data_IF_936788480951
#
_entry.id   IF_936788480951
#
_cell.length_a   1.000
_cell.length_b   1.000
_cell.length_c   1.000
_cell.angle_alpha   90.00
_cell.angle_beta   90.00
_cell.angle_gamma   90.00
#
_symmetry.space_group_name_H-M   'P 1'
#
loop_
_entity.id
_entity.type
_entity.pdbx_description
1 polymer ?
#
# COMPACT_ATOMS: atom_id res chain seq x y z
N UNK A 1 -6.74 4.49 14.05
CA UNK A 1 -5.54 4.59 13.39
C UNK A 1 -4.95 6.08 12.90
N UNK A 2 -4.13 6.28 12.95
CA UNK A 2 -3.56 7.46 12.83
C UNK A 2 -3.04 7.82 11.28
N UNK A 3 -3.81 8.56 10.43
CA UNK A 3 -3.28 8.46 9.25
C UNK A 3 -2.33 9.84 9.54
N UNK A 4 -1.02 9.04 9.14
CA UNK A 4 -0.09 10.09 9.06
C UNK A 4 0.00 10.81 7.65
N UNK A 5 -0.85 12.04 7.40
CA UNK A 5 -0.49 12.98 7.05
C UNK A 5 0.70 13.58 6.55
N UNK A 6 1.57 13.71 5.59
CA UNK A 6 2.52 14.62 4.82
C UNK A 6 2.40 15.49 4.09
N UNK A 7 2.86 16.33 4.19
CA UNK A 7 2.95 17.78 3.33
C UNK A 7 4.57 17.61 2.57
N UNK A 8 4.62 17.35 1.32
CA UNK A 8 6.28 17.67 1.31
C UNK A 8 6.24 18.02 -0.17
N UNK A 9 7.31 19.23 -0.18
CA UNK A 9 7.48 20.34 -1.16
C UNK A 9 8.39 19.58 -2.11
N UNK A 10 8.33 19.44 -3.18
CA UNK A 10 9.37 18.86 -4.34
C UNK A 10 9.63 19.81 -5.88
N UNK A 11 11.07 20.29 -5.72
CA UNK A 11 11.38 20.96 -6.29
C UNK A 11 11.39 20.45 -7.44
N UNK A 12 10.48 20.73 -8.89
CA UNK A 12 10.78 20.10 -9.55
C UNK A 12 11.46 20.94 -11.11
N UNK A 13 12.75 19.92 -10.91
CA UNK A 13 13.67 20.75 -11.66
C UNK A 13 13.63 20.80 -13.52
N UNK A 14 13.20 19.67 -13.89
CA UNK A 14 12.83 18.86 -15.12
C UNK A 14 11.36 18.82 -15.17
N UNK A 15 10.49 19.43 -14.61
CA UNK A 15 9.09 19.24 -15.32
C UNK A 15 8.55 17.32 -15.09
N UNK A 16 9.05 16.67 -13.78
CA UNK A 16 9.37 15.73 -13.47
C UNK A 16 8.19 15.09 -12.66
N UNK A 17 7.73 15.75 -11.82
CA UNK A 17 6.66 16.00 -11.09
C UNK A 17 5.14 14.60 -11.62
N UNK A 18 5.29 13.76 -12.69
CA UNK A 18 4.54 12.48 -13.05
C UNK A 18 5.37 11.84 -12.33
N UNK A 19 6.77 11.37 -12.44
CA UNK A 19 7.15 10.60 -12.02
C UNK A 19 7.70 9.97 -10.29
N UNK A 20 7.52 11.60 -10.11
CA UNK A 20 7.09 12.13 -8.13
C UNK A 20 6.48 11.40 -7.95
N UNK A 21 5.16 11.85 -8.75
CA UNK A 21 4.09 11.36 -8.27
C UNK A 21 3.54 9.81 -8.24
N UNK A 22 4.30 9.22 -9.01
CA UNK A 22 4.31 7.68 -9.43
C UNK A 22 5.12 7.39 -8.56
N UNK A 23 6.38 7.38 -7.80
CA UNK A 23 7.04 7.15 -7.01
C UNK A 23 6.53 7.12 -5.28
N UNK A 24 5.38 8.17 -5.45
CA UNK A 24 4.97 7.82 -4.15
C UNK A 24 4.14 7.34 -4.12
N UNK A 25 3.11 7.09 -4.69
CA UNK A 25 1.89 5.51 -5.15
C UNK A 25 2.71 4.41 -4.84
N UNK A 26 3.69 4.60 -5.42
CA UNK A 26 4.55 3.06 -5.14
C UNK A 26 5.19 2.68 -4.02
N UNK A 27 5.23 3.75 -3.18
CA UNK A 27 5.57 4.23 -1.48
C UNK A 27 4.46 3.86 -0.53
N UNK A 28 3.47 3.65 -0.90
CA UNK A 28 1.89 3.63 -0.27
C UNK A 28 1.58 4.81 -0.15
N UNK A 29 2.03 5.98 -0.57
CA UNK A 29 1.44 7.36 -0.34
C UNK A 29 0.08 7.71 -1.57
N UNK A 30 -0.86 7.95 -0.79
CA UNK A 30 -1.94 8.41 -1.49
C UNK A 30 -2.11 9.76 -1.68
N UNK A 31 -1.80 10.28 -2.77
CA UNK A 31 -1.90 11.89 -3.00
C UNK A 31 -3.35 12.47 -2.99
N UNK A 32 -3.68 13.21 -2.23
CA UNK A 32 -4.88 13.77 -2.25
C UNK A 32 -5.25 15.39 -2.53
N UNK A 33 -4.09 15.89 -2.99
CA UNK A 33 -4.30 17.70 -3.53
C UNK A 33 -2.99 17.82 -4.05
N UNK A 34 -3.02 18.49 -5.23
CA UNK A 34 -1.79 18.73 -5.76
C UNK A 34 -1.93 20.58 -6.62
N UNK A 35 -0.72 20.85 -6.41
CA UNK A 35 -0.66 22.32 -7.17
C UNK A 35 0.66 22.49 -8.05
N UNK A 36 0.96 22.67 -9.24
CA UNK A 36 1.85 23.07 -9.93
C UNK A 36 2.37 24.63 -10.07
N UNK A 37 3.65 25.74 -10.17
CA UNK A 37 3.80 26.25 -10.24
C UNK A 37 5.11 26.63 -11.45
N UNK A 38 4.57 26.46 -12.97
CA UNK A 38 5.16 26.44 -14.09
C UNK A 38 6.11 27.38 -14.32
N UNK A 39 5.69 28.72 -13.54
CA UNK A 39 6.69 30.07 -14.03
C UNK A 39 8.09 29.42 -12.68
N UNK A 40 7.75 29.03 -11.82
CA UNK A 40 8.77 28.80 -10.53
C UNK A 40 9.03 27.17 -10.64
N UNK A 41 8.66 26.47 -11.32
CA UNK A 41 8.58 25.26 -11.64
C UNK A 41 9.05 24.27 -9.70
N UNK A 42 7.84 24.55 -9.91
CA UNK A 42 7.39 23.82 -7.95
C UNK A 42 6.34 23.24 -8.51
N UNK A 43 6.17 21.67 -7.52
CA UNK A 43 5.26 20.86 -6.96
C UNK A 43 4.96 20.76 -6.02
N UNK A 44 3.93 21.27 -5.80
CA UNK A 44 3.08 21.38 -4.21
C UNK A 44 2.14 19.92 -4.09
N UNK A 45 2.66 19.20 -3.30
CA UNK A 45 1.34 17.88 -2.84
C UNK A 45 1.28 17.53 -1.40
N UNK A 46 -0.31 17.40 -0.95
CA UNK A 46 -0.80 16.55 0.04
C UNK A 46 -0.49 14.91 -0.39
N UNK A 47 0.11 14.26 0.87
CA UNK A 47 -0.13 12.72 0.87
C UNK A 47 -0.62 12.32 2.48
N UNK A 48 -1.34 11.26 1.84
CA UNK A 48 -1.81 10.27 3.34
C UNK A 48 -0.10 9.43 3.09
N UNK A 49 -0.19 8.67 3.98
CA UNK A 49 0.81 7.17 4.02
C UNK A 49 -0.92 6.15 3.94
N UNK A 50 -0.62 5.42 3.40
CA UNK A 50 -1.63 4.39 3.36
C UNK A 50 -1.13 3.24 4.12
N UNK A 51 -1.52 2.98 5.45
CA UNK A 51 -0.71 1.95 6.46
C UNK A 51 -1.34 1.08 6.14
N UNK A 52 -1.41 -0.30 5.51
CA UNK A 52 -1.66 -1.45 5.48
C UNK A 52 -2.79 -1.85 6.99
N UNK A 53 -3.84 -2.01 6.87
CA UNK A 53 -4.85 -2.16 7.84
C UNK A 53 -4.68 -3.68 8.11
N UNK A 54 -4.15 -4.12 10.04
CA UNK A 54 -4.20 -5.16 10.59
C UNK A 54 -5.20 -5.23 10.61
N UNK A 55 -5.60 -6.62 10.37
CA UNK A 55 -7.01 -7.76 10.67
C UNK A 55 -6.81 -9.03 11.47
N UNK A 56 -8.06 -9.32 11.06
CA UNK A 56 -7.78 -11.12 11.95
C UNK A 56 -8.17 -11.72 10.52
N UNK A 57 -7.31 -13.21 10.95
CA UNK A 57 -7.35 -13.97 9.39
C UNK A 57 -8.71 -13.82 8.88
N UNK A 58 -9.70 -14.68 9.25
CA UNK A 58 -11.06 -14.34 8.79
C UNK A 58 -11.20 -12.67 8.01
N UNK A 59 -11.17 -11.76 8.37
CA UNK A 59 -11.27 -10.51 7.91
C UNK A 59 -10.20 -10.41 6.41
N UNK A 60 -9.05 -10.98 6.55
CA UNK A 60 -8.65 -10.88 5.80
C UNK A 60 -8.79 -11.77 4.23
N UNK A 61 -8.65 -13.29 4.87
CA UNK A 61 -9.84 -14.23 3.87
C UNK A 61 -10.84 -13.24 2.92
N UNK A 62 -12.05 -12.81 4.09
CA UNK A 62 -12.97 -12.20 3.07
C UNK A 62 -12.46 -10.80 2.29
N UNK A 63 -11.48 -10.05 2.78
CA UNK A 63 -11.08 -9.36 1.95
C UNK A 63 -10.46 -9.71 0.60
N UNK A 64 -9.44 -11.08 0.35
CA UNK A 64 -8.55 -11.39 -0.34
C UNK A 64 -10.26 -11.80 -1.42
N UNK A 65 -11.27 -12.58 -0.84
CA UNK A 65 -12.27 -12.74 -1.99
C UNK A 65 -13.00 -11.86 -2.28
N UNK A 66 -12.63 -10.50 -2.16
CA UNK A 66 -13.21 -9.46 -2.89
C UNK A 66 -12.68 -9.12 -3.49
N UNK A 67 -11.19 -9.63 -4.15
CA UNK A 67 -10.09 -9.51 -4.86
C UNK A 67 -9.10 -8.03 -4.10
N UNK A 68 -9.19 -8.04 -2.81
CA UNK A 68 -7.85 -7.34 -2.18
C UNK A 68 -7.02 -7.90 -1.72
N UNK A 69 -5.84 -7.11 -2.49
CA UNK A 69 -4.50 -7.70 -1.52
C UNK A 69 -4.12 -7.98 -0.41
N UNK A 70 -3.48 -9.05 0.27
CA UNK A 70 -3.42 -9.33 1.72
C UNK A 70 -1.89 -9.59 1.91
N UNK A 71 -1.38 -9.25 3.20
CA UNK A 71 0.23 -9.97 3.55
C UNK A 71 -0.44 -10.22 4.82
N UNK A 72 0.83 -11.82 5.15
CA UNK A 72 0.79 -12.18 6.49
C UNK A 72 2.29 -11.65 7.20
N UNK A 73 2.63 -11.47 7.90
CA UNK A 73 3.65 -11.74 8.35
C UNK A 73 4.12 -13.09 9.25
N UNK A 74 5.02 -13.51 9.47
CA UNK A 74 5.14 -15.34 10.24
C UNK A 74 6.42 -15.66 10.11
N UNK A 75 6.88 -15.87 11.47
CA UNK A 75 8.67 -16.14 11.58
C UNK A 75 9.68 -15.12 10.81
N UNK A 76 9.19 -13.56 10.92
CA UNK A 76 9.93 -12.70 9.84
C UNK A 76 9.89 -13.12 8.82
N UNK A 77 9.11 -13.88 8.39
CA UNK A 77 8.85 -13.79 6.59
C UNK A 77 7.70 -13.37 6.85
N UNK A 78 7.73 -12.34 5.16
CA UNK A 78 6.19 -11.66 4.74
C UNK A 78 5.92 -12.18 3.51
N UNK A 79 4.99 -12.74 3.74
CA UNK A 79 3.98 -13.63 2.57
C UNK A 79 3.02 -12.29 2.03
N UNK A 80 2.80 -11.66 0.62
CA UNK A 80 1.89 -11.01 -0.06
C UNK A 80 1.02 -12.35 -0.66
N UNK A 81 -0.14 -12.27 -0.73
CA UNK A 81 -1.27 -13.22 -1.50
C UNK A 81 -2.06 -11.56 -2.15
N UNK A 82 -1.46 -11.86 -3.62
CA UNK A 82 -2.06 -11.19 -4.20
C UNK A 82 -3.18 -11.80 -5.57
N UNK A 83 -3.98 -11.35 -6.01
CA UNK A 83 -5.28 -11.49 -7.13
C UNK A 83 -5.94 -13.32 -6.77
N UNK A 84 -6.91 -12.36 -5.94
CA UNK A 84 -8.03 -13.03 -5.68
C UNK A 84 -8.77 -14.39 -6.09
N UNK A 85 -7.32 -15.31 -6.58
CA UNK A 85 -7.83 -16.90 -6.55
C UNK A 85 -6.45 -17.27 -6.44
N UNK A 86 -6.79 -18.46 -5.37
CA UNK A 86 -6.17 -18.95 -4.88
C UNK A 86 -5.61 -20.46 -5.91
N UNK A 87 -4.98 -20.53 -6.89
CA UNK A 87 -4.95 -21.18 -8.52
C UNK A 87 -3.39 -21.32 -8.37
N UNK A 88 -3.23 -21.67 -7.52
CA UNK A 88 -1.60 -22.86 -7.44
C UNK A 88 -1.73 -23.72 -5.79
N UNK A 89 -1.00 -25.25 -6.54
CA UNK A 89 -0.29 -26.04 -5.10
C UNK A 89 0.35 -24.94 -4.61
N UNK A 90 1.22 -24.31 -4.70
CA UNK A 90 2.51 -23.01 -4.11
C UNK A 90 1.40 -22.04 -3.22
N UNK A 91 0.36 -21.56 -3.38
CA UNK A 91 -0.40 -20.30 -2.74
C UNK A 91 -0.95 -21.33 -1.42
N UNK A 92 -0.98 -22.50 -0.94
CA UNK A 92 -1.44 -22.73 0.24
C UNK A 92 -1.21 -22.23 1.83
N UNK A 93 -2.03 -21.83 2.09
CA UNK A 93 -1.98 -20.92 2.96
C UNK A 93 -1.30 -22.39 4.61
N UNK A 94 -0.48 -21.75 5.15
CA UNK A 94 0.44 -22.70 5.92
C UNK A 94 -0.19 -22.40 7.58
N UNK A 95 -0.63 -23.55 7.94
CA UNK A 95 -1.29 -24.00 9.64
C UNK A 95 -1.09 -22.36 10.36
N UNK A 96 0.39 -22.78 10.31
CA UNK A 96 1.40 -21.47 10.93
C UNK A 96 0.83 -19.90 10.71
N UNK A 97 0.95 -19.77 9.63
CA UNK A 97 0.18 -18.27 9.28
C UNK A 97 -1.30 -18.40 10.00
N UNK A 98 -1.76 -19.12 9.13
CA UNK A 98 -3.67 -19.09 9.97
C UNK A 98 -3.79 -19.15 11.57
N UNK A 99 -2.47 -19.49 12.20
CA UNK A 99 -3.02 -19.54 13.24
C UNK A 99 -2.38 -18.81 14.28
N UNK A 100 -1.15 -17.95 13.74
CA UNK A 100 -0.38 -17.50 14.23
C UNK A 100 0.31 -16.17 13.68
N UNK A 101 0.11 -16.07 12.25
CA UNK A 101 0.58 -15.11 11.68
C UNK A 101 -0.34 -13.12 12.07
N UNK A 102 0.14 -12.32 11.39
CA UNK A 102 -0.21 -11.30 11.63
C UNK A 102 -0.88 -10.67 10.19
N UNK A 103 -2.10 -10.62 10.41
CA UNK A 103 -3.10 -10.52 8.93
C UNK A 103 -3.11 -9.09 8.78
N UNK A 104 -2.55 -8.40 7.19
CA UNK A 104 -2.89 -6.88 6.78
C UNK A 104 -3.51 -7.11 5.16
N UNK A 105 -4.69 -6.21 5.40
CA UNK A 105 -5.04 -6.09 4.29
C UNK A 105 -4.32 -4.58 3.46
N UNK A 106 -4.28 -4.30 2.48
CA UNK A 106 -3.92 -3.48 1.39
C UNK A 106 -4.50 -2.84 0.98
N UNK A 107 -4.04 -1.17 1.47
CA UNK A 107 -5.09 -0.31 1.03
C UNK A 107 -4.03 0.46 -0.21
N UNK A 108 -4.59 -0.35 -1.07
CA UNK A 108 -4.49 0.08 -2.84
C UNK A 108 -5.73 0.94 -3.02
#
# INVERSE_FOLDING_TARGET
MLKKQIVEMVFDEAEEWQEIKEQYERLGYKIIDWIIDYNKKEFYFKSILMEDKKVSFEEAIQAYLKGKDIKCIWNDETTIYNNGFIDSDDDKLIMGQILKGEWYIKEN
#
